data_IF_801527372589
#
_entry.id   IF_801527372589
#
_cell.length_a   1.000
_cell.length_b   1.000
_cell.length_c   1.000
_cell.angle_alpha   90.00
_cell.angle_beta   90.00
_cell.angle_gamma   90.00
#
_symmetry.space_group_name_H-M   'P 1'
#
loop_
_entity.id
_entity.type
_entity.pdbx_description
1 polymer ?
#
# COMPACT_ATOMS: atom_id res chain seq x y z
N UNK A 1 -9.49 -4.07 -24.75
CA UNK A 1 -9.59 -3.36 -23.47
C UNK A 1 -10.52 -2.41 -23.25
N UNK A 2 -11.65 -2.52 -21.99
CA UNK A 2 -11.68 -1.82 -21.34
C UNK A 2 -12.09 -0.01 -21.71
N UNK A 3 -13.30 0.17 -21.79
CA UNK A 3 -12.42 1.76 -22.23
C UNK A 3 -12.07 2.85 -21.03
N UNK A 4 -12.30 2.24 -20.00
CA UNK A 4 -11.86 2.72 -18.56
C UNK A 4 -10.52 1.99 -18.09
N UNK A 5 -9.72 1.31 -18.88
CA UNK A 5 -8.56 0.80 -18.30
C UNK A 5 -8.07 0.06 -17.31
N UNK A 6 -9.80 -0.51 -16.55
CA UNK A 6 -9.55 -1.92 -16.00
C UNK A 6 -8.95 -2.74 -16.52
N UNK A 7 -7.64 -3.40 -15.89
CA UNK A 7 -7.18 -4.04 -16.40
C UNK A 7 -7.47 -5.64 -15.53
N UNK A 8 -8.42 -6.72 -15.71
CA UNK A 8 -8.48 -8.09 -14.54
C UNK A 8 -7.02 -8.36 -13.71
N UNK A 9 -6.22 -8.09 -14.48
CA UNK A 9 -5.05 -8.79 -13.84
C UNK A 9 -3.74 -7.79 -14.59
N UNK A 10 -2.91 -7.10 -13.73
CA UNK A 10 -2.01 -6.00 -13.87
C UNK A 10 -0.64 -7.00 -13.46
N UNK A 11 0.80 -7.43 -14.51
CA UNK A 11 1.97 -7.94 -14.08
C UNK A 11 3.32 -6.93 -14.19
N UNK A 12 4.39 -7.07 -13.64
CA UNK A 12 5.53 -6.74 -13.75
C UNK A 12 6.72 -7.52 -13.86
N UNK A 13 7.55 -7.78 -15.05
CA UNK A 13 8.43 -8.17 -14.55
C UNK A 13 9.57 -7.45 -14.20
N UNK A 14 10.66 -7.99 -13.55
CA UNK A 14 11.11 -7.48 -12.18
C UNK A 14 12.75 -8.02 -12.69
N UNK A 15 12.67 -9.36 -13.26
CA UNK A 15 13.71 -9.81 -13.98
C UNK A 15 15.39 -8.91 -13.83
N UNK A 16 15.33 -8.20 -14.76
CA UNK A 16 15.95 -7.04 -14.96
C UNK A 16 16.88 -6.27 -12.96
N UNK A 17 16.14 -5.67 -12.69
CA UNK A 17 16.19 -5.28 -11.16
C UNK A 17 16.74 -6.20 -10.16
N UNK A 18 16.39 -7.30 -10.22
CA UNK A 18 17.09 -8.29 -9.32
C UNK A 18 18.40 -8.38 -9.77
N UNK A 19 18.07 -8.50 -11.49
CA UNK A 19 19.92 -8.87 -11.64
C UNK A 19 21.11 -8.26 -11.50
N UNK A 20 20.37 -6.49 -11.95
CA UNK A 20 21.26 -5.52 -12.04
C UNK A 20 21.39 -4.62 -10.71
N UNK A 21 20.22 -4.51 -9.95
CA UNK A 21 20.03 -3.78 -8.47
C UNK A 21 19.91 -4.64 -7.30
N UNK A 22 20.10 -5.63 -7.24
CA UNK A 22 19.75 -6.73 -6.41
C UNK A 22 18.38 -6.91 -5.77
N UNK A 23 17.47 -5.92 -6.51
CA UNK A 23 16.04 -6.00 -6.26
C UNK A 23 15.10 -7.15 -5.46
N UNK A 24 15.11 -7.09 -4.72
CA UNK A 24 14.80 -8.29 -3.95
C UNK A 24 13.11 -7.72 -2.65
N UNK A 25 12.23 -7.82 -3.17
CA UNK A 25 11.21 -7.50 -2.44
C UNK A 25 10.53 -8.28 -1.15
N UNK A 26 10.66 -8.24 -0.09
CA UNK A 26 10.27 -8.60 1.35
C UNK A 26 9.08 -8.74 1.94
N UNK A 27 8.04 -7.70 1.07
CA UNK A 27 6.70 -7.96 1.30
C UNK A 27 5.50 -8.47 0.41
N UNK A 28 4.69 -9.47 0.51
CA UNK A 28 3.83 -9.99 0.21
C UNK A 28 2.71 -9.20 -0.49
N UNK A 29 1.75 -8.74 -1.36
CA UNK A 29 0.81 -7.73 -1.75
C UNK A 29 -0.26 -8.40 -0.49
N UNK A 30 -0.83 -9.45 -0.03
CA UNK A 30 -1.72 -9.75 0.96
C UNK A 30 -1.28 -9.09 2.49
N UNK A 31 -0.15 -9.29 2.23
CA UNK A 31 0.30 -8.91 3.71
C UNK A 31 0.91 -7.45 3.93
N UNK A 32 0.87 -6.69 2.51
CA UNK A 32 1.04 -5.05 2.69
C UNK A 32 0.23 -4.18 3.53
N UNK A 33 -0.94 -4.44 3.20
CA UNK A 33 -1.68 -3.22 3.71
C UNK A 33 -2.12 -3.21 4.88
N UNK A 34 -2.02 -4.35 5.45
CA UNK A 34 -1.96 -4.80 7.29
C UNK A 34 -0.92 -4.21 7.81
N UNK A 35 0.10 -4.18 7.33
CA UNK A 35 1.49 -3.31 7.43
C UNK A 35 1.33 -2.00 6.99
N UNK A 36 0.41 -1.57 6.88
CA UNK A 36 0.57 0.05 6.84
C UNK A 36 0.54 0.92 7.54
N UNK A 37 0.96 0.53 8.63
CA UNK A 37 0.39 1.33 9.73
C UNK A 37 0.92 3.07 9.72
N UNK A 38 2.32 3.43 8.68
CA UNK A 38 2.61 4.65 9.05
C UNK A 38 1.95 5.65 8.33
N UNK A 39 1.39 5.47 7.33
CA UNK A 39 -0.22 5.96 7.10
C UNK A 39 -1.03 6.47 8.18
N UNK A 40 -1.63 5.70 9.21
CA UNK A 40 -2.72 5.58 10.54
C UNK A 40 -1.61 6.24 11.02
N UNK A 41 -0.22 5.87 11.09
CA UNK A 41 0.81 7.58 12.33
C UNK A 41 0.92 8.32 12.07
N UNK A 42 0.46 9.20 10.48
CA UNK A 42 1.04 10.37 9.96
C UNK A 42 -0.52 11.12 10.30
N UNK A 43 -1.59 10.41 10.07
CA UNK A 43 -2.86 10.83 9.80
C UNK A 43 -3.88 10.21 10.74
N UNK A 44 -3.90 9.81 11.29
CA UNK A 44 -4.04 8.94 12.43
C UNK A 44 -3.87 9.22 13.37
N UNK A 45 -5.19 9.99 14.23
CA UNK A 45 -5.40 9.95 16.33
C UNK A 45 -5.40 11.35 16.34
N UNK A 46 -5.75 12.24 15.42
CA UNK A 46 -6.50 13.27 15.76
C UNK A 46 -8.04 13.87 15.75
N UNK A 47 -8.43 12.63 16.42
CA UNK A 47 -9.70 12.65 17.30
C UNK A 47 -9.74 11.56 18.60
N UNK A 48 -10.02 12.28 19.91
CA UNK A 48 -10.78 13.59 20.43
C UNK A 48 -10.44 13.51 21.71
N UNK A 49 -10.27 14.93 22.34
CA UNK A 49 -10.74 15.37 23.78
C UNK A 49 -11.71 16.30 22.83
N UNK A 50 -12.82 15.97 22.80
CA UNK A 50 -13.94 17.16 22.69
C UNK A 50 -15.02 16.50 23.65
N UNK A 51 -15.13 16.41 24.73
CA UNK A 51 -15.96 16.07 25.53
C UNK A 51 -17.67 17.39 25.39
N UNK A 52 -18.73 16.62 24.65
CA UNK A 52 -19.65 17.25 23.85
C UNK A 52 -20.71 17.55 25.85
N UNK A 53 -21.06 18.28 26.90
CA UNK A 53 -21.99 18.11 27.59
C UNK A 53 -23.43 17.50 26.89
N UNK A 54 -23.84 16.80 27.81
CA UNK A 54 -25.13 16.02 28.03
C UNK A 54 -26.82 17.31 27.73
#
# INVERSE_FOLDING_TARGET
>A
MPGNGDVPFTHANISLAREQLAYKPTTNPDVGPKKFKWYLSYYGYTRGSKNFPQ
#
